data_IF_586271417637
#
_entry.id   IF_586271417637
#
_cell.length_a   1.000
_cell.length_b   1.000
_cell.length_c   1.000
_cell.angle_alpha   90.00
_cell.angle_beta   90.00
_cell.angle_gamma   90.00
#
_symmetry.space_group_name_H-M   'P 1'
#
loop_
_entity.id
_entity.type
_entity.pdbx_description
1 polymer ?
#
# COMPACT_ATOMS: atom_id res chain seq x y z
N UNK A 1 32.94 13.64 4.28
CA UNK A 1 31.88 13.36 4.88
C UNK A 1 30.72 13.04 3.33
N UNK A 2 30.70 12.92 1.88
CA UNK A 2 30.20 12.85 0.74
C UNK A 2 28.34 12.27 1.18
N UNK A 3 27.68 13.02 0.86
CA UNK A 3 26.33 13.49 0.78
C UNK A 3 25.76 12.06 -0.17
N UNK A 4 24.66 11.52 0.83
CA UNK A 4 24.24 10.33 0.05
C UNK A 4 22.89 10.77 -0.89
N UNK A 5 22.69 11.80 -1.18
CA UNK A 5 21.82 12.92 -2.47
C UNK A 5 23.03 12.49 -3.90
N UNK A 6 24.26 12.21 -4.00
CA UNK A 6 24.93 12.49 -5.48
C UNK A 6 24.75 11.01 -5.87
N UNK A 7 23.88 10.01 -5.29
CA UNK A 7 23.89 8.83 -5.58
C UNK A 7 22.54 9.06 -7.12
N UNK A 8 23.33 9.23 -8.31
CA UNK A 8 22.68 9.32 -9.50
C UNK A 8 21.78 8.48 -10.09
N UNK A 9 21.45 7.08 -9.63
CA UNK A 9 21.15 6.10 -9.86
C UNK A 9 19.31 5.51 -8.59
N UNK A 10 18.79 6.61 -8.25
CA UNK A 10 17.66 6.66 -7.28
C UNK A 10 16.29 6.77 -8.67
N UNK A 11 16.14 5.86 -9.08
CA UNK A 11 14.90 6.56 -9.92
C UNK A 11 13.89 6.42 -8.71
N UNK A 12 13.09 7.51 -8.82
CA UNK A 12 11.76 8.24 -7.95
C UNK A 12 10.46 7.33 -8.27
N UNK A 13 10.55 6.46 -7.89
CA UNK A 13 9.25 5.19 -7.81
C UNK A 13 8.53 5.79 -6.19
N UNK A 14 8.27 7.34 -6.65
CA UNK A 14 7.48 8.33 -5.87
C UNK A 14 7.90 7.84 -4.36
N UNK A 15 8.87 7.81 -4.17
CA UNK A 15 9.37 8.01 -2.61
C UNK A 15 11.36 7.48 -2.48
N UNK A 16 11.88 8.00 -1.11
CA UNK A 16 13.08 8.14 -0.93
C UNK A 16 13.99 6.75 -0.29
N UNK A 17 12.94 5.97 -1.01
CA UNK A 17 13.55 4.61 -0.32
C UNK A 17 14.35 3.69 -0.91
N UNK A 18 14.97 2.85 -0.34
CA UNK A 18 16.27 2.26 -0.29
C UNK A 18 16.64 0.84 -0.39
N UNK A 19 16.35 0.22 -1.67
CA UNK A 19 16.31 -1.24 -2.13
C UNK A 19 17.90 -1.97 -3.01
N UNK A 20 18.17 -3.16 -2.82
CA UNK A 20 19.16 -3.54 -4.32
C UNK A 20 18.34 -3.51 -5.26
N UNK A 21 18.63 -2.90 -6.08
CA UNK A 21 18.34 -2.90 -7.76
C UNK A 21 18.08 -4.40 -8.16
N UNK A 22 19.20 -5.48 -7.28
CA UNK A 22 18.82 -6.64 -7.99
C UNK A 22 18.73 -7.52 -6.60
N UNK A 23 18.14 -8.86 -6.36
CA UNK A 23 17.69 -9.40 -5.83
C UNK A 23 19.31 -10.35 -5.08
N UNK A 24 20.11 -10.35 -6.39
CA UNK A 24 21.02 -11.17 -5.89
C UNK A 24 22.10 -10.49 -5.62
N UNK A 25 22.41 -8.98 -5.89
CA UNK A 25 23.64 -8.28 -5.34
C UNK A 25 23.80 -8.45 -3.92
N UNK A 26 24.55 -9.42 -3.33
CA UNK A 26 24.71 -9.41 -1.70
C UNK A 26 25.83 -8.04 -1.52
N UNK A 27 26.26 -7.49 -2.48
CA UNK A 27 27.34 -6.13 -2.00
C UNK A 27 26.54 -5.53 -1.72
N UNK A 28 25.68 -4.56 -2.55
CA UNK A 28 24.79 -3.84 -2.38
C UNK A 28 23.94 -3.95 -0.85
N UNK A 29 23.51 -5.02 -0.58
CA UNK A 29 22.67 -5.58 0.24
C UNK A 29 23.04 -5.29 1.79
N UNK A 30 24.37 -5.91 1.45
CA UNK A 30 25.84 -5.63 2.98
C UNK A 30 26.29 -4.33 2.79
N UNK A 31 26.10 -3.50 1.43
CA UNK A 31 26.64 -1.96 1.74
C UNK A 31 25.02 -1.37 2.73
N UNK A 32 24.18 -1.71 2.88
CA UNK A 32 22.75 -0.85 3.12
C UNK A 32 22.76 -1.75 4.10
N UNK A 33 22.78 -3.03 4.95
CA UNK A 33 23.09 -3.29 5.84
C UNK A 33 24.04 -2.57 7.18
N UNK A 34 25.00 -2.47 6.52
CA UNK A 34 26.08 -1.60 7.27
C UNK A 34 25.90 -0.33 7.55
N UNK A 35 25.10 0.25 6.48
CA UNK A 35 24.04 1.64 6.76
C UNK A 35 23.50 1.91 7.81
N UNK A 36 22.47 1.01 7.71
CA UNK A 36 21.33 0.21 8.76
C UNK A 36 22.03 0.24 10.36
N UNK A 37 22.91 -0.44 10.26
CA UNK A 37 23.75 -0.58 11.55
C UNK A 37 24.48 0.06 12.17
N UNK A 38 25.18 0.95 11.49
CA UNK A 38 25.87 2.93 12.22
C UNK A 38 25.41 3.94 12.13
N UNK A 39 23.34 3.56 11.69
CA UNK A 39 22.30 4.47 12.36
C UNK A 39 21.82 4.96 10.90
N UNK A 40 22.85 4.89 9.70
CA UNK A 40 22.34 6.35 8.83
C UNK A 40 20.55 6.40 8.16
N UNK A 41 20.02 4.52 8.54
CA UNK A 41 18.53 4.13 7.65
C UNK A 41 17.98 3.65 8.85
N UNK A 42 16.82 3.79 8.39
CA UNK A 42 16.08 3.52 9.54
C UNK A 42 15.39 2.10 8.10
N UNK A 43 14.83 0.70 8.80
CA UNK A 43 14.32 -0.49 7.91
C UNK A 43 13.09 -0.50 8.15
N UNK A 44 12.41 -0.42 6.62
CA UNK A 44 10.55 -0.46 7.40
C UNK A 44 10.16 -1.78 6.65
N UNK A 45 10.90 -2.39 5.68
CA UNK A 45 10.24 -4.00 5.93
C UNK A 45 12.02 -4.51 5.03
N UNK A 46 11.94 -5.91 5.08
CA UNK A 46 13.10 -6.70 4.63
C UNK A 46 13.46 -6.25 3.79
N UNK A 47 15.17 -5.68 3.69
CA UNK A 47 15.52 -5.23 2.30
C UNK A 47 15.30 -3.72 1.83
N UNK A 48 14.34 -3.52 2.80
CA UNK A 48 13.66 -1.83 2.26
C UNK A 48 13.82 -1.02 3.33
N UNK A 49 14.57 -0.05 3.37
CA UNK A 49 15.42 1.15 4.04
C UNK A 49 15.14 2.60 3.31
N UNK A 50 15.11 3.62 4.70
CA UNK A 50 14.98 4.88 4.50
C UNK A 50 16.03 5.36 5.38
N UNK A 51 16.55 6.68 4.56
CA UNK A 51 17.57 7.45 5.31
C UNK A 51 16.82 7.88 6.66
N UNK A 52 17.46 7.83 7.98
CA UNK A 52 16.69 8.08 9.32
C UNK A 52 16.37 9.44 9.48
N UNK A 53 17.50 10.66 8.81
CA UNK A 53 16.52 12.17 8.87
C UNK A 53 15.46 12.07 7.97
N UNK A 54 15.96 11.74 6.96
CA UNK A 54 14.36 11.74 6.28
C UNK A 54 12.72 11.35 6.72
N UNK A 55 12.79 10.19 7.50
CA UNK A 55 12.33 9.07 8.53
C UNK A 55 11.56 10.33 9.15
N UNK A 56 12.50 10.91 9.63
CA UNK A 56 11.98 11.58 11.02
C UNK A 56 11.45 12.94 10.73
N UNK A 57 11.54 13.42 9.20
CA UNK A 57 11.03 14.55 8.89
C UNK A 57 9.73 14.69 8.63
N UNK A 58 9.16 12.84 8.15
CA UNK A 58 8.12 12.71 7.31
C UNK A 58 6.70 12.90 8.13
N UNK A 59 5.66 13.96 8.09
CA UNK A 59 4.55 13.69 8.68
C UNK A 59 3.63 12.36 8.88
N UNK A 60 3.44 12.36 10.18
CA UNK A 60 3.11 10.96 10.13
C UNK A 60 1.93 10.41 9.19
N UNK A 61 1.00 11.22 8.26
CA UNK A 61 0.23 10.65 6.89
C UNK A 61 1.50 9.98 5.80
N UNK A 62 2.78 10.72 5.33
CA UNK A 62 3.73 10.26 4.67
C UNK A 62 4.64 9.10 5.41
N UNK A 63 4.62 8.58 6.50
CA UNK A 63 5.35 7.64 7.14
C UNK A 63 4.42 6.01 7.00
N UNK A 64 2.96 6.40 7.03
CA UNK A 64 2.09 5.46 6.46
C UNK A 64 2.45 5.11 4.69
N UNK A 65 2.09 5.87 3.80
CA UNK A 65 2.64 5.97 3.04
C UNK A 65 3.58 5.33 2.18
N UNK A 66 5.13 6.07 2.49
CA UNK A 66 6.26 5.37 2.52
C UNK A 66 6.48 3.75 2.93
N UNK A 67 5.96 3.52 4.55
CA UNK A 67 5.62 2.45 5.14
C UNK A 67 5.24 1.03 3.95
N UNK A 68 3.77 1.59 3.13
CA UNK A 68 3.03 0.78 2.70
C UNK A 68 3.60 0.38 1.29
N UNK A 69 4.40 1.56 0.51
CA UNK A 69 5.43 1.44 -0.33
C UNK A 69 6.72 0.34 -0.09
N UNK A 70 7.66 0.72 0.64
CA UNK A 70 8.21 -0.30 1.44
C UNK A 70 7.96 -1.77 1.44
N UNK A 71 6.84 -1.95 2.21
CA UNK A 71 6.05 -3.25 2.42
C UNK A 71 5.57 -3.86 0.98
N UNK A 72 4.93 -3.14 -0.10
CA UNK A 72 5.23 -3.56 -1.80
C UNK A 72 5.96 -3.88 -2.38
N UNK A 73 7.34 -3.32 -1.88
CA UNK A 73 8.35 -3.49 -2.69
C UNK A 73 9.18 -4.60 -1.95
N UNK A 74 9.16 -5.01 -1.08
CA UNK A 74 9.56 -6.30 -0.06
C UNK A 74 8.87 -7.46 -0.43
N UNK A 75 7.45 -7.15 -0.81
CA UNK A 75 6.26 -8.21 -0.78
C UNK A 75 5.20 -7.98 -1.85
N UNK A 76 5.88 -8.04 -3.25
CA UNK A 76 4.64 -7.47 -4.36
C UNK A 76 3.49 -8.33 -4.02
N UNK A 77 3.18 -9.91 -3.73
CA UNK A 77 2.15 -10.12 -3.28
C UNK A 77 0.81 -9.34 -2.68
N UNK A 78 1.83 -8.57 -1.24
CA UNK A 78 0.77 -7.72 -0.38
C UNK A 78 -0.40 -7.00 -1.19
N UNK A 79 -1.59 -7.38 -0.42
CA UNK A 79 -3.09 -6.16 -1.37
C UNK A 79 -3.42 -5.52 -0.43
N UNK A 80 -3.10 -4.28 -0.34
CA UNK A 80 -3.63 -3.11 0.50
C UNK A 80 -5.22 -3.17 0.82
N UNK A 81 -5.92 -2.63 2.12
CA UNK A 81 -7.63 -2.83 1.49
C UNK A 81 -8.20 -1.70 3.06
N UNK A 82 -8.87 -1.27 2.80
CA UNK A 82 -9.43 -0.19 3.67
C UNK A 82 -9.03 0.97 3.72
N UNK A 83 -8.84 1.55 4.53
CA UNK A 83 -8.13 2.96 4.62
C UNK A 83 -6.82 3.14 3.95
N UNK A 84 -6.09 1.85 4.16
CA UNK A 84 -4.95 2.45 3.11
C UNK A 84 -4.96 2.05 1.79
N UNK A 85 -5.51 1.14 1.20
CA UNK A 85 -5.76 1.24 0.01
C UNK A 85 -6.61 2.55 -0.82
N UNK A 86 -7.39 3.14 0.34
CA UNK A 86 -8.15 4.49 -0.03
C UNK A 86 -7.40 5.53 -0.32
N UNK A 87 -6.47 5.63 0.82
CA UNK A 87 -5.08 6.91 0.54
C UNK A 87 -4.47 6.64 -0.12
N UNK A 88 -3.67 5.01 -1.18
CA UNK A 88 -2.68 5.13 -2.03
C UNK A 88 -3.38 5.08 -3.17
N UNK A 89 -4.98 5.18 -3.16
CA UNK A 89 -5.63 5.42 -4.18
C UNK A 89 -6.10 7.22 -4.58
N UNK A 90 -4.83 8.03 -3.24
CA UNK A 90 -5.40 9.06 -3.57
C UNK A 90 -6.86 10.01 -3.10
N UNK A 91 -7.86 9.08 -2.32
CA UNK A 91 -8.78 9.53 -1.86
C UNK A 91 -8.20 10.07 -0.80
N UNK A 92 -9.28 11.36 0.14
CA UNK A 92 -8.67 12.31 1.32
C UNK A 92 -8.92 11.03 2.74
N UNK A 93 -8.20 10.91 3.55
CA UNK A 93 -8.08 10.21 4.33
C UNK A 93 -8.40 11.08 5.61
N UNK A 94 -9.23 11.26 6.88
CA UNK A 94 -8.74 11.85 7.71
C UNK A 94 -8.37 11.59 8.99
N UNK A 95 -8.22 10.43 8.99
CA UNK A 95 -7.49 9.80 10.04
C UNK A 95 -5.91 9.04 10.13
N UNK A 96 -4.84 8.98 10.66
CA UNK A 96 -3.25 8.94 10.89
C UNK A 96 -3.74 7.29 10.48
N UNK A 97 -3.08 6.66 9.81
CA UNK A 97 -2.82 5.48 9.58
C UNK A 97 -1.86 4.85 10.36
N UNK A 98 -2.17 4.55 11.62
CA UNK A 98 -1.14 3.75 12.94
C UNK A 98 -1.15 2.41 11.72
N UNK A 99 -1.87 1.76 11.74
CA UNK A 99 -1.60 -0.18 10.99
C UNK A 99 -2.30 0.67 9.89
N UNK A 100 -1.28 -0.19 9.25
CA UNK A 100 -1.17 -0.84 7.50
C UNK A 100 -2.54 -2.15 7.06
N UNK A 101 -3.73 -1.34 6.35
CA UNK A 101 -4.98 -2.50 6.35
C UNK A 101 -4.39 -3.13 5.26
N UNK A 102 -4.68 -4.79 5.43
CA UNK A 102 -3.48 -5.85 4.62
C UNK A 102 -5.00 -6.66 4.16
N UNK A 103 -4.96 -7.66 3.12
CA UNK A 103 -5.51 -8.74 3.20
C UNK A 103 -4.75 -9.88 3.77
N UNK A 104 -5.40 -10.29 4.72
CA UNK A 104 -4.85 -11.89 5.37
C UNK A 104 -4.53 -13.04 3.97
N UNK A 105 -3.82 -13.81 3.64
CA UNK A 105 -3.92 -15.15 2.92
C UNK A 105 -4.67 -16.30 3.75
N UNK A 106 -4.04 -16.28 5.26
CA UNK A 106 -5.23 -17.32 5.89
C UNK A 106 -6.20 -16.84 7.03
N UNK A 107 -6.84 -17.64 7.87
CA UNK A 107 -7.47 -17.11 8.93
C UNK A 107 -6.70 -17.14 9.94
N UNK A 108 -5.20 -17.85 10.26
CA UNK A 108 -4.23 -18.09 10.96
C UNK A 108 -3.36 -16.78 10.81
N UNK A 109 -3.41 -15.78 9.85
CA UNK A 109 -2.56 -14.45 9.84
C UNK A 109 -3.25 -13.26 10.43
N UNK A 110 -4.13 -13.32 10.70
CA UNK A 110 -4.95 -11.57 11.45
C UNK A 110 -4.05 -11.55 12.77
N UNK A 111 -4.28 -10.29 12.40
CA UNK A 111 -4.16 -9.26 13.76
C UNK A 111 -2.83 -8.12 13.24
N UNK A 112 -2.87 -7.50 14.14
CA UNK A 112 -1.40 -6.38 14.32
C UNK A 112 -0.52 -6.75 14.80
N UNK A 113 0.64 -6.78 14.03
CA UNK A 113 1.98 -6.87 13.62
C UNK A 113 2.97 -5.90 13.61
N UNK A 114 4.40 -5.52 13.77
CA UNK A 114 4.93 -4.53 13.31
C UNK A 114 5.44 -4.91 12.17
N UNK A 115 5.70 -3.99 11.33
CA UNK A 115 6.33 -4.06 9.70
C UNK A 115 7.31 -4.88 9.84
N UNK A 116 8.27 -4.46 10.35
CA UNK A 116 10.15 -5.25 10.63
C UNK A 116 9.53 -5.26 12.11
N UNK A 117 10.77 -6.28 12.71
CA UNK A 117 11.09 -6.37 14.07
C UNK A 117 12.11 -5.32 14.57
N UNK A 118 12.99 -5.38 13.72
CA UNK A 118 13.86 -4.44 14.27
C UNK A 118 14.05 -3.01 13.11
N UNK A 119 12.92 -1.60 13.28
CA UNK A 119 13.08 -1.18 12.52
C UNK A 119 14.60 0.06 12.98
N UNK A 120 15.13 0.63 13.85
CA UNK A 120 15.98 1.21 14.12
C UNK A 120 17.43 0.20 14.50
N UNK A 121 18.22 0.33 14.29
CA UNK A 121 19.35 0.14 14.84
C UNK A 121 20.23 0.74 16.06
N UNK A 122 20.35 -0.11 16.90
CA UNK A 122 21.25 -0.02 18.47
C UNK A 122 22.06 1.64 18.59
N UNK A 123 22.95 2.02 17.28
CA UNK A 123 23.29 3.12 16.80
C UNK A 123 22.54 4.23 16.98
N UNK A 124 21.39 4.26 16.05
CA UNK A 124 20.26 5.27 15.36
C UNK A 124 19.54 5.62 17.19
N UNK A 125 19.29 4.34 17.98
CA UNK A 125 18.60 4.71 19.26
C UNK A 125 19.44 5.12 20.08
N UNK A 126 20.77 5.00 20.71
CA UNK A 126 21.61 5.61 20.94
C UNK A 126 21.67 7.19 20.85
N UNK A 127 21.32 7.75 19.83
CA UNK A 127 21.65 9.01 19.43
C UNK A 127 20.29 10.01 20.18
N UNK A 128 19.77 9.27 21.00
CA UNK A 128 18.96 9.46 22.24
C UNK A 128 17.40 10.90 21.43
N UNK A 129 17.00 10.92 20.45
CA UNK A 129 16.09 10.93 19.93
C UNK A 129 14.56 10.34 20.01
N UNK A 130 13.87 11.23 19.87
CA UNK A 130 11.95 9.97 20.07
C UNK A 130 12.07 9.87 18.33
N UNK A 131 12.42 8.64 18.12
CA UNK A 131 11.83 8.23 16.75
C UNK A 131 10.52 7.81 16.46
N UNK A 132 9.98 8.29 15.51
CA UNK A 132 8.66 7.84 15.38
C UNK A 132 8.29 6.82 14.89
N UNK A 133 7.99 5.92 15.47
CA UNK A 133 7.51 4.28 14.95
C UNK A 133 6.73 4.02 13.33
N UNK A 134 7.24 3.52 12.88
CA UNK A 134 6.33 2.53 11.73
C UNK A 134 5.03 2.24 12.13
N UNK A 135 4.49 2.35 11.20
CA UNK A 135 2.85 2.01 11.57
C UNK A 135 2.99 -0.07 11.20
N UNK A 136 1.88 -0.57 12.17
CA UNK A 136 1.85 -1.89 11.98
C UNK A 136 1.55 -2.25 11.29
N UNK A 137 1.33 -3.42 10.84
CA UNK A 137 0.67 -4.30 9.76
C UNK A 137 -0.66 -5.02 10.48
N UNK A 138 -1.68 -4.60 9.69
CA UNK A 138 -3.19 -5.58 10.44
C UNK A 138 -3.77 -6.27 9.27
N UNK A 139 -3.28 -7.61 8.81
CA UNK A 139 -4.01 -8.32 7.90
C UNK A 139 -5.32 -8.53 8.70
N UNK A 140 -6.12 -8.34 8.06
CA UNK A 140 -7.28 -9.10 8.00
C UNK A 140 -7.94 -10.07 6.82
N UNK A 141 -8.80 -11.11 7.82
CA UNK A 141 -9.29 -11.90 7.15
C UNK A 141 -10.72 -12.03 6.70
N UNK A 142 -11.48 -12.48 5.42
CA UNK A 142 -12.69 -12.64 5.98
C UNK A 142 -13.54 -11.11 5.16
N UNK A 143 -12.51 -10.94 4.19
CA UNK A 143 -13.12 -9.48 4.06
C UNK A 143 -13.66 -9.93 2.78
N UNK A 144 -14.83 -8.69 2.52
CA UNK A 144 -15.75 -9.07 1.16
C UNK A 144 -14.68 -8.45 -0.23
N UNK A 145 -14.62 -10.09 -0.96
CA UNK A 145 -14.55 -9.71 -2.14
C UNK A 145 -14.96 -8.78 -2.75
N UNK A 146 -14.99 -7.87 -3.70
CA UNK A 146 -15.78 -8.13 -4.79
C UNK A 146 -15.62 -8.85 -6.39
N UNK A 147 -16.78 -9.44 -6.37
CA UNK A 147 -16.81 -10.36 -7.67
C UNK A 147 -16.23 -9.53 -8.58
N UNK A 148 -15.07 -10.76 -8.78
CA UNK A 148 -14.05 -10.83 -10.00
C UNK A 148 -14.86 -11.37 -11.11
N UNK A 149 -15.73 -10.21 -11.34
CA UNK A 149 -16.72 -10.60 -13.07
C UNK A 149 -15.54 -10.29 -14.11
N UNK A 150 -14.83 -11.46 -14.77
CA UNK A 150 -14.15 -11.31 -16.14
C UNK A 150 -14.89 -10.39 -17.10
N UNK A 151 -14.46 -9.00 -17.53
CA UNK A 151 -14.83 -8.66 -18.65
C UNK A 151 -15.84 -9.41 -19.36
N UNK A 152 -17.00 -9.02 -19.58
CA UNK A 152 -17.87 -10.00 -20.61
C UNK A 152 -18.11 -9.04 -21.61
N UNK A 153 -17.56 -9.56 -23.32
CA UNK A 153 -17.89 -8.87 -24.59
C UNK A 153 -19.53 -9.07 -24.84
N UNK A 154 -19.61 -7.83 -24.81
CA UNK A 154 -21.27 -7.06 -24.81
C UNK A 154 -21.73 -6.42 -26.33
N UNK A 155 -22.10 -6.91 -27.27
CA UNK A 155 -22.84 -5.13 -28.02
C UNK A 155 -23.09 -3.99 -27.90
N UNK A 156 -22.59 -3.19 -28.02
CA UNK A 156 -22.47 -1.71 -27.58
C UNK A 156 -23.45 -1.02 -28.54
N UNK A 157 -24.79 -0.44 -28.22
CA UNK A 157 -25.23 0.09 -28.85
C UNK A 157 -25.72 1.54 -28.32
N UNK A 158 -26.09 2.20 -28.98
CA UNK A 158 -26.26 3.59 -28.60
C UNK A 158 -27.99 3.65 -27.71
N UNK A 159 -28.44 4.78 -27.30
CA UNK A 159 -29.68 4.71 -26.72
C UNK A 159 -30.85 4.91 -27.68
N UNK A 160 -30.49 5.30 -28.94
CA UNK A 160 -31.60 5.31 -30.27
C UNK A 160 -31.45 4.25 -30.86
N UNK A 161 -30.94 2.77 -30.55
CA UNK A 161 -30.65 1.40 -31.07
C UNK A 161 -29.30 1.08 -31.69
N UNK A 162 -28.59 2.44 -32.35
CA UNK A 162 -27.18 2.01 -33.44
C UNK A 162 -26.40 1.19 -32.57
N UNK A 163 -26.33 0.01 -33.43
CA UNK A 163 -25.14 -0.54 -32.80
C UNK A 163 -23.70 -0.17 -33.25
N UNK A 164 -22.71 -0.41 -32.54
CA UNK A 164 -21.08 0.12 -31.92
C UNK A 164 -20.18 -0.75 -32.54
N UNK A 165 -21.08 -2.05 -32.17
CA UNK A 165 -19.87 -3.09 -32.52
C UNK A 165 -19.61 -3.66 -31.35
N UNK A 166 -18.71 -4.63 -30.46
CA UNK A 166 -18.33 -5.42 -29.66
C UNK A 166 -17.28 -4.71 -28.86
N UNK A 167 -17.50 -4.83 -27.16
CA UNK A 167 -16.92 -4.52 -26.52
C UNK A 167 -16.97 -4.90 -25.49
N UNK A 168 -15.87 -4.80 -24.21
CA UNK A 168 -15.72 -5.18 -22.87
C UNK A 168 -16.74 -4.57 -22.06
N UNK A 169 -17.91 -5.62 -21.29
CA UNK A 169 -18.12 -4.72 -20.13
C UNK A 169 -17.67 -5.27 -18.87
N UNK A 170 -16.92 -4.33 -17.96
CA UNK A 170 -16.30 -4.56 -16.89
C UNK A 170 -17.54 -4.37 -15.81
N UNK A 171 -18.57 -5.40 -15.27
CA UNK A 171 -19.58 -5.04 -14.44
C UNK A 171 -18.93 -4.24 -13.07
N UNK A 172 -17.80 -4.74 -12.75
CA UNK A 172 -16.89 -4.28 -11.30
C UNK A 172 -17.36 -2.80 -11.75
N UNK A 173 -16.32 -1.90 -12.71
CA UNK A 173 -15.68 -0.89 -13.13
C UNK A 173 -17.11 0.00 -12.93
N UNK A 174 -18.44 -0.52 -14.40
CA UNK A 174 -19.77 0.16 -14.46
C UNK A 174 -20.27 0.11 -12.97
N UNK A 175 -20.49 -0.45 -12.29
CA UNK A 175 -21.24 -0.38 -10.76
C UNK A 175 -19.99 0.67 -9.79
N UNK A 176 -19.00 0.24 -9.84
CA UNK A 176 -18.71 1.29 -9.10
C UNK A 176 -18.55 3.03 -9.69
N UNK A 177 -18.63 3.35 -10.84
CA UNK A 177 -19.24 4.17 -11.68
C UNK A 177 -20.70 4.66 -11.15
N UNK A 178 -21.66 3.85 -11.75
CA UNK A 178 -22.53 4.00 -11.65
C UNK A 178 -23.22 4.74 -9.78
N UNK A 179 -22.27 3.82 -8.73
CA UNK A 179 -22.52 4.08 -7.16
C UNK A 179 -21.83 5.62 -6.86
N UNK A 180 -20.61 5.50 -7.49
CA UNK A 180 -20.47 7.22 -7.51
C UNK A 180 -21.03 8.33 -7.96
N UNK A 181 -21.40 8.24 -9.80
CA UNK A 181 -21.99 9.32 -9.61
C UNK A 181 -23.95 9.96 -9.25
N UNK A 182 -24.17 8.18 -8.71
CA UNK A 182 -25.61 8.55 -8.13
C UNK A 182 -25.66 9.14 -6.67
N UNK A 183 -24.95 8.90 -6.19
CA UNK A 183 -24.63 9.00 -4.59
C UNK A 183 -23.51 9.61 -3.75
N UNK A 184 -24.05 10.21 -2.98
CA UNK A 184 -22.37 10.93 -1.93
C UNK A 184 -21.82 9.62 -1.68
N UNK A 185 -20.68 9.50 -1.42
CA UNK A 185 -19.76 8.22 -1.02
C UNK A 185 -20.14 7.92 0.10
N UNK A 186 -20.45 8.46 1.29
CA UNK A 186 -21.35 8.43 2.63
C UNK A 186 -22.21 7.24 2.80
N UNK A 187 -23.57 7.32 1.60
CA UNK A 187 -24.81 7.42 1.84
C UNK A 187 -24.53 6.08 0.59
N UNK A 188 -23.53 5.39 -0.01
CA UNK A 188 -23.22 4.04 -0.82
C UNK A 188 -22.98 3.15 -0.21
N UNK A 189 -22.59 3.51 1.18
CA UNK A 189 -22.05 2.15 2.04
C UNK A 189 -23.00 1.22 2.40
N UNK A 190 -24.30 1.49 2.40
CA UNK A 190 -25.04 0.70 3.40
C UNK A 190 -25.81 -0.06 2.22
N UNK A 191 -26.40 0.67 1.09
CA UNK A 191 -26.71 -0.42 -0.06
C UNK A 191 -25.40 -1.53 -0.56
N UNK A 192 -24.20 -0.97 -0.21
CA UNK A 192 -23.57 -2.24 -1.10
C UNK A 192 -22.83 -2.76 0.17
N UNK A 193 -23.26 -2.69 1.34
CA UNK A 193 -23.28 -4.15 2.91
C UNK A 193 -24.69 -4.96 2.41
N UNK A 194 -25.80 -4.72 2.32
CA UNK A 194 -26.67 -5.37 1.71
C UNK A 194 -26.71 -6.24 0.31
N UNK A 195 -26.07 -5.69 -0.99
CA UNK A 195 -25.66 -6.30 -1.69
C UNK A 195 -24.69 -7.10 -1.97
N UNK A 196 -23.90 -7.13 -0.96
CA UNK A 196 -22.99 -7.89 -0.36
C UNK A 196 -23.11 -9.63 0.32
N UNK A 197 -24.45 -8.63 1.38
CA UNK A 197 -24.83 -9.98 2.29
C UNK A 197 -26.33 -10.74 1.19
N UNK A 198 -26.42 -10.18 0.46
CA UNK A 198 -27.67 -10.89 -0.49
C UNK A 198 -27.04 -11.89 -2.07
N UNK A 199 -26.18 -11.56 -2.05
CA UNK A 199 -25.41 -11.77 -3.44
C UNK A 199 -23.86 -11.99 -3.23
N UNK A 200 -23.23 -13.23 -2.43
CA UNK A 200 -22.34 -13.37 -1.84
C UNK A 200 -21.28 -14.44 -2.90
N UNK A 201 -21.93 -14.56 -4.25
CA UNK A 201 -21.25 -15.64 -5.26
C UNK A 201 -21.34 -14.40 -6.14
N UNK A 202 -21.55 -13.40 -6.21
CA UNK A 202 -21.04 -11.97 -7.18
C UNK A 202 -19.73 -12.19 -7.07
#
# INVERSE_FOLDING_TARGET
MTALADVADLRPGTGPLLCAARREDLAARRRLERAWTRGDLVRLAAGVYLPAPTWTALSPWDRSTASAAALALARPATVFTGLTAARLRGLPVALELPALDLRATSPGHRGAAPLTSRPFSPALLATGGRLPRPPRRRPRWGLPQAPSTAPEPVEIRLSDGTGLGWGLADASATLLLVLGAATPFRDAVAPLDVLLATHPEA
#
